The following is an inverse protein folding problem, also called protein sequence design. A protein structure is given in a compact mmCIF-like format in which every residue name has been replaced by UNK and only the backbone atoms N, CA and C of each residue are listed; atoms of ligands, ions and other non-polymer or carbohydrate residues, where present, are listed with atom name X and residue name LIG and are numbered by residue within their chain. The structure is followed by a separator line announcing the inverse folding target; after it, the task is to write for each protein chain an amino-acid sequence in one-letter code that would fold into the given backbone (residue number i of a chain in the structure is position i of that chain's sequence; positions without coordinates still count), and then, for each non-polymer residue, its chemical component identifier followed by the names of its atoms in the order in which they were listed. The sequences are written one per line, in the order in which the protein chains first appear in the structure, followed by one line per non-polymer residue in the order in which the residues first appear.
data_IF_050004366568
#
_entry.id   IF_050004366568
#
_cell.length_a   1.000
_cell.length_b   1.000
_cell.length_c   1.000
_cell.angle_alpha   90.00
_cell.angle_beta   90.00
_cell.angle_gamma   90.00
#
_symmetry.space_group_name_H-M   'P 1'
#
loop_
_entity.id
_entity.type
_entity.pdbx_description
1 polymer ?
#
# COMPACT_ATOMS: atom_id res chain seq x y z
N UNK A 1 -9.27 5.70 1.49
CA UNK A 1 -10.47 5.25 1.22
C UNK A 1 -11.35 5.74 2.44
N UNK A 2 -12.65 6.12 2.19
CA UNK A 2 -13.38 5.80 3.30
C UNK A 2 -14.82 5.20 2.82
N UNK A 3 -14.79 3.99 4.69
CA UNK A 3 -15.98 2.92 4.77
C UNK A 3 -17.16 3.95 5.37
N UNK A 4 -18.12 3.54 4.53
CA UNK A 4 -19.80 4.09 5.11
C UNK A 4 -20.67 2.65 5.83
N UNK A 5 -20.63 1.47 5.21
CA UNK A 5 -20.83 0.32 5.65
C UNK A 5 -20.43 -0.94 5.61
N UNK A 6 -20.25 -1.37 6.78
CA UNK A 6 -19.60 -3.06 6.47
C UNK A 6 -20.26 -3.75 6.85
N UNK A 7 -20.98 -4.68 6.29
CA UNK A 7 -21.96 -6.27 6.46
C UNK A 7 -20.66 -7.63 6.03
N UNK A 8 -20.29 -7.65 6.85
CA UNK A 8 -19.34 -8.93 6.71
C UNK A 8 -19.36 -9.94 7.67
N UNK A 9 -19.97 -11.15 7.21
CA UNK A 9 -19.61 -12.50 7.88
C UNK A 9 -18.33 -13.10 7.78
N UNK A 10 -17.73 -13.53 9.40
CA UNK A 10 -16.08 -14.41 8.81
C UNK A 10 -16.40 -15.81 8.01
N UNK A 11 -15.79 -15.68 6.94
CA UNK A 11 -16.11 -16.80 5.94
C UNK A 11 -16.80 -16.28 5.15
N UNK A 12 -17.89 -15.52 5.13
CA UNK A 12 -19.41 -15.53 4.47
C UNK A 12 -19.51 -14.61 3.60
N UNK A 13 -20.63 -14.51 2.95
CA UNK A 13 -20.81 -13.70 1.68
C UNK A 13 -21.03 -12.20 2.82
N UNK A 14 -20.72 -10.80 2.21
CA UNK A 14 -20.93 -9.39 2.84
C UNK A 14 -21.02 -8.73 1.82
N UNK A 15 -21.49 -7.17 2.43
CA UNK A 15 -21.24 -6.29 1.28
C UNK A 15 -20.45 -5.46 2.09
N UNK A 16 -19.80 -4.17 1.38
CA UNK A 16 -18.65 -3.31 2.08
C UNK A 16 -19.14 -1.73 0.63
N UNK A 17 -19.76 -1.09 1.89
CA UNK A 17 -20.14 0.34 0.93
C UNK A 17 -18.70 1.45 1.38
N UNK A 18 -18.29 1.75 0.21
CA UNK A 18 -17.21 2.55 0.00
C UNK A 18 -17.24 3.93 -1.25
N UNK A 19 -15.91 4.86 -0.43
CA UNK A 19 -15.93 5.76 -1.30
C UNK A 19 -14.36 5.94 -1.27
N UNK A 20 -14.02 5.73 -2.28
CA UNK A 20 -12.61 6.44 -2.96
C UNK A 20 -12.20 7.73 -2.99
N UNK A 21 -11.74 7.92 -2.43
CA UNK A 21 -10.82 9.87 -2.43
C UNK A 21 -9.93 9.77 -3.60
N UNK A 22 -8.97 8.64 -3.67
CA UNK A 22 -8.03 9.06 -4.55
C UNK A 22 -7.72 8.06 -5.05
N UNK A 23 -6.36 8.36 -6.13
CA UNK A 23 -6.10 7.28 -7.56
C UNK A 23 -5.35 6.04 -6.92
N UNK A 24 -4.61 6.12 -5.51
CA UNK A 24 -4.34 4.83 -5.02
C UNK A 24 -5.35 4.14 -4.35
N UNK A 25 -6.95 4.44 -3.71
CA UNK A 25 -7.95 3.76 -3.66
C UNK A 25 -8.37 3.12 -4.95
N UNK A 26 -8.58 3.62 -6.19
CA UNK A 26 -9.22 2.86 -7.33
C UNK A 26 -7.76 1.61 -7.90
N UNK A 27 -6.63 1.95 -7.60
CA UNK A 27 -5.79 0.49 -7.22
C UNK A 27 -6.06 -0.76 -6.12
N UNK A 28 -6.42 -0.16 -5.29
CA UNK A 28 -6.76 -1.21 -4.19
C UNK A 28 -8.41 -1.80 -4.24
N UNK A 29 -9.31 -1.00 -4.64
CA UNK A 29 -10.64 -1.52 -6.02
C UNK A 29 -10.11 -2.37 -6.63
N UNK A 30 -9.74 -2.27 -7.50
CA UNK A 30 -9.06 -2.96 -8.69
C UNK A 30 -8.27 -4.11 -8.22
N UNK A 31 -7.88 -4.80 -7.49
CA UNK A 31 -7.17 -6.08 -6.75
C UNK A 31 -8.10 -5.78 -5.84
N UNK A 32 -9.22 -5.37 -5.08
CA UNK A 32 -10.31 -5.81 -4.37
C UNK A 32 -11.65 -6.17 -5.10
N UNK A 33 -11.94 -6.09 -6.32
CA UNK A 33 -12.78 -6.32 -7.15
C UNK A 33 -12.61 -7.80 -7.87
N UNK A 34 -13.26 -8.54 -8.46
CA UNK A 34 -13.41 -9.59 -9.05
C UNK A 34 -14.27 -10.21 -9.99
N UNK A 35 -13.77 -11.12 -11.33
CA UNK A 35 -15.03 -11.45 -12.02
C UNK A 35 -15.94 -12.24 -11.12
N UNK A 36 -17.35 -12.21 -11.42
CA UNK A 36 -18.29 -12.77 -10.90
C UNK A 36 -18.95 -12.08 -9.26
N UNK A 37 -18.09 -10.78 -9.05
CA UNK A 37 -18.59 -10.32 -8.14
C UNK A 37 -19.82 -9.35 -8.44
N UNK A 38 -20.45 -8.82 -7.34
CA UNK A 38 -21.59 -8.22 -7.49
C UNK A 38 -21.43 -6.54 -6.78
N UNK A 39 -21.62 -4.86 -8.47
CA UNK A 39 -21.10 -4.45 -7.41
C UNK A 39 -22.61 -2.67 -8.03
N UNK A 40 -22.75 -2.47 -6.63
CA UNK A 40 -23.66 -1.30 -7.14
C UNK A 40 -23.45 0.06 -7.05
N UNK A 41 -23.64 0.74 -7.81
CA UNK A 41 -23.15 2.15 -8.53
C UNK A 41 -24.09 2.88 -9.01
N UNK A 42 -23.84 4.42 -8.87
CA UNK A 42 -24.42 5.47 -9.71
C UNK A 42 -23.72 5.27 -11.02
N UNK A 43 -24.37 5.17 -12.48
CA UNK A 43 -24.41 5.79 -13.35
C UNK A 43 -25.57 6.38 -14.03
N UNK A 44 -24.77 6.90 -15.50
CA UNK A 44 -25.66 7.95 -15.93
C UNK A 44 -25.65 6.92 -17.56
N UNK A 45 -27.22 7.11 -18.15
CA UNK A 45 -27.62 6.10 -19.17
C UNK A 45 -28.59 7.14 -20.14
N UNK A 46 -27.72 6.40 -21.53
CA UNK A 46 -29.51 7.59 -22.32
C UNK A 46 -30.15 6.75 -22.44
N UNK A 47 -31.43 7.38 -22.07
CA UNK A 47 -32.44 6.34 -22.62
C UNK A 47 -33.56 6.94 -23.62
N UNK A 48 -33.07 5.96 -24.69
CA UNK A 48 -34.16 6.06 -26.09
C UNK A 48 -35.66 5.95 -25.78
N UNK A 49 -36.33 7.17 -25.61
CA UNK A 49 -38.11 6.97 -25.38
C UNK A 49 -38.83 6.95 -26.92
N UNK A 50 -39.09 6.28 -27.41
CA UNK A 50 -40.17 6.62 -28.52
C UNK A 50 -41.71 7.32 -28.01
N UNK A 51 -42.07 7.71 -28.91
CA UNK A 51 -43.44 9.32 -28.35
C UNK A 51 -44.16 8.01 -29.77
N UNK A 52 -45.55 8.59 -29.35
CA UNK A 52 -46.41 7.55 -29.99
C UNK A 52 -46.75 8.13 -31.77
N UNK A 53 -46.07 9.00 -31.53
CA UNK A 53 -46.03 9.97 -32.51
C UNK A 53 -45.01 9.96 -33.55
N UNK A 54 -44.03 8.81 -33.15
CA UNK A 54 -42.74 8.33 -34.41
C UNK A 54 -41.73 9.00 -33.55
N UNK A 55 -41.74 10.27 -32.80
CA UNK A 55 -40.40 11.27 -33.08
C UNK A 55 -40.00 10.06 -31.33
N UNK A 56 -38.35 10.34 -31.82
CA UNK A 56 -37.32 9.74 -31.09
C UNK A 56 -36.92 11.07 -29.92
N UNK A 57 -37.03 10.45 -28.59
CA UNK A 57 -36.55 11.54 -27.81
C UNK A 57 -35.95 10.88 -26.72
N UNK A 58 -34.08 11.06 -27.04
CA UNK A 58 -33.23 10.56 -25.86
C UNK A 58 -33.25 11.39 -24.97
N UNK A 59 -32.60 11.02 -23.49
CA UNK A 59 -32.70 11.60 -22.10
C UNK A 59 -31.22 10.85 -21.57
N UNK A 60 -30.85 11.65 -20.45
CA UNK A 60 -30.04 10.68 -19.87
C UNK A 60 -30.16 11.36 -18.64
N UNK A 61 -30.30 10.08 -18.27
CA UNK A 61 -31.20 9.64 -16.41
C UNK A 61 -29.86 8.92 -16.08
N UNK A 62 -29.64 9.22 -14.25
CA UNK A 62 -28.76 8.94 -13.70
C UNK A 62 -29.78 7.95 -12.91
N UNK A 63 -29.07 6.54 -12.85
CA UNK A 63 -29.71 5.64 -12.27
C UNK A 63 -28.66 4.57 -11.49
N UNK A 64 -29.23 4.11 -10.42
CA UNK A 64 -28.49 3.23 -9.25
C UNK A 64 -28.61 1.89 -9.92
N UNK A 65 -27.38 1.13 -10.81
CA UNK A 65 -27.38 -0.18 -11.28
C UNK A 65 -26.54 -0.81 -10.33
N UNK A 66 -27.04 -2.70 -10.57
CA UNK A 66 -26.92 -4.02 -9.48
C UNK A 66 -25.82 -4.28 -10.77
N UNK A 67 -24.89 -4.81 -10.96
CA UNK A 67 -24.24 -5.47 -11.80
C UNK A 67 -23.38 -6.84 -11.43
N UNK A 68 -23.26 -8.04 -12.34
CA UNK A 68 -22.40 -8.87 -11.96
C UNK A 68 -21.83 -8.76 -12.56
N UNK A 69 -20.15 -8.39 -12.08
CA UNK A 69 -18.81 -8.19 -12.90
C UNK A 69 -18.46 -9.21 -14.15
N UNK A 70 -18.12 -8.93 -15.50
CA UNK A 70 -17.58 -10.25 -16.41
C UNK A 70 -16.35 -9.36 -16.64
N UNK A 71 -16.02 -8.24 -16.59
CA UNK A 71 -14.87 -8.03 -16.79
C UNK A 71 -14.27 -6.39 -16.44
N UNK A 72 -13.02 -6.15 -16.02
CA UNK A 72 -12.50 -5.55 -15.15
C UNK A 72 -11.44 -4.61 -16.06
N UNK A 73 -11.75 -3.41 -16.12
CA UNK A 73 -11.05 -2.47 -17.23
C UNK A 73 -10.01 -1.76 -16.24
N UNK A 74 -8.88 -1.36 -15.88
CA UNK A 74 -8.37 -0.63 -15.30
C UNK A 74 -7.31 1.18 -16.29
N UNK A 75 -7.63 2.03 -15.84
CA UNK A 75 -6.95 3.37 -16.71
C UNK A 75 -6.48 3.39 -15.76
N UNK A 76 -4.85 3.35 -15.71
CA UNK A 76 -3.93 3.88 -15.22
C UNK A 76 -4.17 5.91 -14.98
N UNK A 77 -4.03 6.43 -16.27
CA UNK A 77 -4.37 7.32 -16.81
C UNK A 77 -5.55 8.72 -16.51
N UNK A 78 -6.82 7.63 -16.56
CA UNK A 78 -7.56 8.20 -16.28
C UNK A 78 -8.36 8.06 -14.91
N UNK A 79 -7.22 7.42 -13.80
CA UNK A 79 -7.95 6.72 -12.63
C UNK A 79 -8.91 6.43 -12.50
N UNK A 80 -9.25 5.97 -13.73
CA UNK A 80 -10.91 5.53 -13.80
C UNK A 80 -10.86 3.71 -13.57
N UNK A 81 -12.00 3.28 -13.02
CA UNK A 81 -12.43 1.60 -13.39
C UNK A 81 -13.63 1.18 -13.76
N UNK A 82 -13.64 0.45 -15.07
CA UNK A 82 -14.32 0.02 -16.04
C UNK A 82 -15.07 -1.71 -15.63
N UNK A 83 -16.06 -1.22 -14.92
CA UNK A 83 -16.30 -2.57 -14.52
C UNK A 83 -17.64 -3.07 -15.56
N UNK A 84 -18.03 -3.89 -16.00
CA UNK A 84 -18.64 -4.44 -17.64
C UNK A 84 -18.96 -5.49 -17.07
N UNK A 85 -20.15 -5.74 -17.49
CA UNK A 85 -21.61 -7.07 -16.84
C UNK A 85 -22.72 -6.89 -16.91
N UNK A 86 -23.87 -7.64 -16.61
CA UNK A 86 -25.20 -8.11 -16.60
C UNK A 86 -25.51 -7.38 -14.89
N UNK A 87 -26.40 -6.73 -15.68
CA UNK A 87 -27.50 -6.33 -14.53
C UNK A 87 -28.66 -7.50 -14.20
N UNK A 88 -28.22 -7.64 -12.69
CA UNK A 88 -28.87 -8.60 -11.92
C UNK A 88 -30.10 -7.99 -11.40
N UNK A 89 -30.38 -6.68 -10.92
CA UNK A 89 -31.84 -6.36 -10.39
C UNK A 89 -32.66 -5.50 -11.35
N UNK A 90 -33.92 -5.76 -11.27
CA UNK A 90 -34.62 -5.37 -12.13
C UNK A 90 -34.94 -3.54 -11.39
N UNK A 91 -34.77 -2.64 -13.17
CA UNK A 91 -34.83 -1.16 -12.68
C UNK A 91 -35.75 -0.51 -13.96
N UNK A 92 -36.25 0.63 -13.71
CA UNK A 92 -37.35 1.05 -14.68
C UNK A 92 -36.42 1.69 -16.22
N UNK A 93 -35.40 1.28 -16.15
CA UNK A 93 -34.81 2.40 -17.06
C UNK A 93 -33.71 0.96 -18.00
N UNK A 94 -33.23 -0.29 -17.12
CA UNK A 94 -32.76 -1.05 -17.48
C UNK A 94 -33.24 -2.91 -17.65
N UNK A 95 -33.44 -3.54 -18.54
CA UNK A 95 -34.25 -4.89 -18.52
C UNK A 95 -33.09 -5.83 -17.46
N UNK A 96 -33.32 -6.82 -16.98
CA UNK A 96 -32.83 -7.77 -16.44
C UNK A 96 -31.82 -8.79 -17.10
N UNK A 97 -30.72 -8.59 -16.80
CA UNK A 97 -29.42 -9.43 -17.66
C UNK A 97 -28.98 -8.41 -18.73
N UNK A 98 -29.46 -7.38 -18.99
CA UNK A 98 -28.73 -6.09 -20.03
C UNK A 98 -27.34 -5.84 -19.62
N UNK A 99 -26.51 -6.02 -20.79
CA UNK A 99 -24.91 -5.09 -20.24
C UNK A 99 -25.11 -4.20 -20.22
N UNK A 100 -24.24 -3.44 -19.15
CA UNK A 100 -23.52 -2.21 -18.97
C UNK A 100 -22.25 -2.30 -18.19
N UNK A 101 -21.84 -1.18 -18.69
CA UNK A 101 -20.56 -0.74 -17.66
C UNK A 101 -20.74 0.31 -16.68
N UNK A 102 -19.96 -0.51 -15.64
CA UNK A 102 -19.95 0.61 -14.27
C UNK A 102 -18.80 1.42 -14.32
N UNK A 103 -18.69 2.77 -14.74
CA UNK A 103 -17.35 3.40 -14.57
C UNK A 103 -17.31 3.92 -13.06
N UNK A 104 -16.47 3.70 -12.47
CA UNK A 104 -15.99 4.08 -11.06
C UNK A 104 -15.10 5.16 -10.80
N UNK A 105 -15.40 6.49 -10.33
CA UNK A 105 -14.54 7.80 -10.52
C UNK A 105 -14.17 7.84 -8.98
N UNK A 106 -13.03 8.28 -8.48
CA UNK A 106 -12.60 9.25 -7.13
C UNK A 106 -13.86 10.15 -6.96
N UNK A 107 -14.40 9.90 -5.36
CA UNK A 107 -15.18 10.38 -4.99
C UNK A 107 -16.54 9.99 -5.35
N UNK A 108 -17.29 8.82 -5.32
CA UNK A 108 -18.32 8.26 -5.81
C UNK A 108 -18.48 6.92 -5.18
N UNK A 109 -19.30 7.02 -4.28
CA UNK A 109 -19.94 5.92 -3.58
C UNK A 109 -20.13 4.37 -4.54
N UNK A 110 -20.04 3.33 -3.72
CA UNK A 110 -20.30 2.14 -4.50
C UNK A 110 -20.50 0.89 -3.54
N UNK A 111 -21.20 -0.04 -4.09
CA UNK A 111 -21.15 -0.71 -3.27
C UNK A 111 -21.04 -2.20 -3.62
N UNK A 112 -19.76 -3.32 -2.47
CA UNK A 112 -19.21 -3.77 -3.78
C UNK A 112 -19.75 -5.53 -2.81
N UNK A 113 -20.14 -6.40 -3.65
CA UNK A 113 -20.61 -7.05 -2.39
C UNK A 113 -19.94 -8.55 -3.34
N UNK A 114 -19.68 -9.35 -2.28
CA UNK A 114 -18.95 -10.64 -2.40
C UNK A 114 -19.75 -12.21 -2.04
N UNK A 115 -19.59 -12.97 -2.24
CA UNK A 115 -19.82 -14.10 -2.03
C UNK A 115 -19.30 -14.78 -0.59
N UNK A 116 -17.88 -14.60 -0.81
CA UNK A 116 -16.72 -15.28 0.19
C UNK A 116 -15.81 -13.95 -0.15
N UNK A 117 -15.34 -13.17 1.70
CA UNK A 117 -14.92 -12.10 1.92
C UNK A 117 -13.87 -13.27 3.05
N UNK A 118 -12.45 -13.29 1.84
CA UNK A 118 -11.11 -13.74 2.49
C UNK A 118 -10.37 -12.97 3.66
N UNK A 119 -9.01 -13.44 4.59
CA UNK A 119 -8.77 -12.83 5.25
C UNK A 119 -7.66 -11.67 4.41
N UNK A 120 -6.79 -12.01 3.28
CA UNK A 120 -6.69 -11.16 2.40
C UNK A 120 -7.36 -9.98 1.90
N UNK A 121 -8.17 -10.30 1.62
CA UNK A 121 -9.12 -9.12 0.80
C UNK A 121 -9.42 -8.19 2.19
N UNK A 122 -10.06 -8.34 3.63
CA UNK A 122 -10.18 -8.16 4.63
C UNK A 122 -9.18 -7.19 5.21
N UNK A 123 -7.48 -7.39 5.16
CA UNK A 123 -6.34 -7.34 5.24
C UNK A 123 -6.23 -5.60 4.59
N UNK A 124 -6.40 -5.79 3.36
CA UNK A 124 -6.38 -5.38 2.28
C UNK A 124 -6.95 -4.26 2.03
N UNK A 125 -8.64 -4.63 2.64
CA UNK A 125 -8.98 -3.18 2.69
C UNK A 125 -9.13 -2.61 3.67
N UNK A 126 -8.50 -3.03 5.39
CA UNK A 126 -8.10 -2.41 6.25
C UNK A 126 -6.77 -1.56 6.21
N UNK A 127 -6.30 -1.68 5.68
CA UNK A 127 -4.45 -1.03 4.49
C UNK A 127 -5.22 0.17 3.99
N UNK A 128 -6.04 -0.26 2.95
CA UNK A 128 -6.80 1.04 1.92
C UNK A 128 -7.72 2.05 3.34
N UNK A 129 -8.24 1.17 3.96
CA UNK A 129 -9.33 2.21 4.78
C UNK A 129 -8.12 2.95 6.04
N UNK A 130 -7.25 2.86 6.29
CA UNK A 130 -6.23 3.07 7.10
C UNK A 130 -5.17 4.05 6.52
N UNK A 131 -4.94 4.92 5.81
CA UNK A 131 -4.03 5.64 5.64
C UNK A 131 -2.94 6.36 7.20
N UNK A 132 -3.15 6.23 7.89
CA UNK A 132 -2.16 7.05 9.15
C UNK A 132 -1.23 5.52 9.61
N UNK A 133 -1.64 4.21 9.38
CA UNK A 133 -1.30 3.29 9.53
C UNK A 133 -0.13 3.04 8.05
N UNK A 134 -0.08 3.29 7.28
CA UNK A 134 0.69 3.50 6.35
C UNK A 134 0.88 4.50 6.19
N UNK A 135 1.41 5.48 6.41
CA UNK A 135 2.36 6.68 6.82
C UNK A 135 3.77 6.33 7.11
N UNK A 136 4.34 6.18 5.63
CA UNK A 136 5.75 5.63 6.05
C UNK A 136 6.70 6.69 6.86
N UNK A 137 6.00 8.09 6.72
CA UNK A 137 7.06 10.10 7.34
C UNK A 137 6.20 10.59 7.86
N UNK A 138 6.39 11.20 9.21
CA UNK A 138 5.65 12.17 9.14
C UNK A 138 6.71 13.75 8.83
N UNK A 139 6.77 13.99 8.42
CA UNK A 139 7.37 15.67 7.77
C UNK A 139 6.66 16.68 8.77
N UNK A 140 7.42 17.50 9.35
CA UNK A 140 7.08 18.88 10.15
C UNK A 140 8.07 19.64 9.13
N UNK A 141 6.95 20.57 8.63
CA UNK A 141 7.72 21.61 8.18
C UNK A 141 7.49 23.10 8.69
N UNK A 142 8.68 24.06 9.13
CA UNK A 142 8.60 24.75 10.08
C UNK A 142 8.94 26.33 9.09
N UNK A 143 8.11 27.30 10.10
CA UNK A 143 8.80 28.73 9.54
C UNK A 143 8.04 29.28 10.92
N UNK A 144 8.72 30.79 11.19
CA UNK A 144 8.00 31.58 12.09
C UNK A 144 6.96 32.07 12.11
N UNK A 145 5.88 31.73 12.70
CA UNK A 145 4.74 31.66 12.90
C UNK A 145 3.74 30.72 11.87
N UNK A 146 4.21 29.46 11.17
CA UNK A 146 3.58 28.88 10.37
C UNK A 146 4.18 27.84 11.05
N UNK A 147 3.50 26.20 11.11
CA UNK A 147 3.89 25.16 11.04
C UNK A 147 2.50 24.58 9.99
N UNK A 148 3.39 23.02 9.44
CA UNK A 148 2.66 22.39 8.86
C UNK A 148 2.93 20.88 9.20
N UNK A 149 1.83 20.44 9.96
CA UNK A 149 2.77 18.92 9.95
C UNK A 149 1.44 17.83 8.98
N UNK A 150 2.84 17.30 8.50
CA UNK A 150 2.38 16.57 7.33
C UNK A 150 2.94 14.90 7.34
N UNK A 151 1.85 14.15 7.21
CA UNK A 151 2.09 12.54 7.08
C UNK A 151 2.02 12.23 5.92
N UNK A 152 3.35 11.84 5.63
CA UNK A 152 3.59 11.24 4.29
C UNK A 152 3.33 9.78 4.20
N UNK A 153 2.18 9.21 3.21
CA UNK A 153 2.17 8.01 2.21
C UNK A 153 2.80 8.13 1.32
N UNK A 154 2.98 6.70 0.68
CA UNK A 154 3.98 6.75 -0.70
C UNK A 154 3.11 7.43 -1.51
N UNK A 155 2.24 7.50 -1.98
CA UNK A 155 1.62 8.64 -3.27
C UNK A 155 1.02 9.88 -2.66
N UNK A 156 0.77 10.32 -1.02
CA UNK A 156 0.14 11.36 -0.60
C UNK A 156 0.75 12.02 0.64
N UNK A 157 0.73 13.87 0.72
CA UNK A 157 0.98 14.57 1.83
C UNK A 157 -0.26 15.08 2.38
N UNK A 158 -0.68 14.07 3.15
CA UNK A 158 -2.03 14.51 4.64
C UNK A 158 -1.25 15.39 5.41
N UNK A 159 -2.17 16.88 5.40
CA UNK A 159 -1.89 17.64 6.14
C UNK A 159 -2.91 17.80 6.99
N UNK A 160 -2.32 17.14 8.30
CA UNK A 160 -2.98 16.93 9.46
C UNK A 160 -3.45 18.20 10.30
N UNK A 161 -1.98 18.64 10.55
CA UNK A 161 -2.82 20.45 11.25
C UNK A 161 -2.00 21.08 10.64
N UNK A 162 -2.33 22.51 10.38
CA UNK A 162 -2.28 23.66 9.74
C UNK A 162 -1.72 24.59 11.05
N UNK A 163 -1.11 25.09 11.50
CA UNK A 163 -0.70 26.51 12.89
C UNK A 163 -0.29 27.24 12.63
N UNK A 164 -1.39 28.00 12.50
CA UNK A 164 -0.87 29.85 12.01
C UNK A 164 -0.57 30.54 13.58
N UNK A 165 0.33 31.44 13.65
CA UNK A 165 0.07 31.94 14.92
C UNK A 165 1.56 33.13 14.76
N UNK A 166 0.77 34.56 15.29
CA UNK A 166 1.28 35.43 14.55
C UNK A 166 2.12 35.85 16.00
N UNK A 167 3.53 35.99 15.60
CA UNK A 167 4.81 35.89 16.67
C UNK A 167 5.07 37.46 15.93
N UNK A 168 4.86 38.20 17.99
CA UNK A 168 5.86 39.52 17.07
C UNK A 168 6.85 39.74 17.25
N UNK A 169 7.05 41.20 16.04
CA UNK A 169 8.30 41.08 16.04
C UNK A 169 9.83 41.63 17.02
N UNK A 170 10.91 41.31 16.84
CA UNK A 170 12.16 41.45 17.59
C UNK A 170 12.19 43.09 17.57
N UNK A 171 11.36 44.16 18.65
CA UNK A 171 11.37 45.60 18.47
C UNK A 171 12.56 46.16 20.36
N UNK A 172 13.49 46.91 19.88
CA UNK A 172 14.07 47.32 21.13
C UNK A 172 13.60 47.38 22.24
N UNK A 173 13.74 46.68 23.14
CA UNK A 173 13.08 46.72 24.38
C UNK A 173 11.70 45.75 24.84
N UNK A 174 11.27 45.20 23.78
CA UNK A 174 9.98 44.07 23.36
C UNK A 174 11.03 42.05 23.55
N UNK A 175 12.07 42.07 23.76
CA UNK A 175 12.57 41.00 23.19
C UNK A 175 11.59 40.06 24.22
N UNK A 176 11.82 39.96 24.88
CA UNK A 176 10.72 38.76 26.03
C UNK A 176 9.26 38.88 25.35
N UNK A 177 8.59 39.55 24.83
CA UNK A 177 7.32 39.06 24.55
C UNK A 177 7.79 38.34 22.54
N UNK A 178 8.72 38.31 22.60
CA UNK A 178 8.94 37.78 20.87
C UNK A 178 9.24 36.23 21.40
N UNK A 179 10.31 36.11 22.66
CA UNK A 179 10.50 34.58 22.81
C UNK A 179 9.34 33.76 23.49
N UNK A 180 8.50 34.54 23.79
CA UNK A 180 7.50 34.18 24.96
C UNK A 180 6.09 33.70 23.81
N UNK A 181 6.43 34.30 22.62
CA UNK A 181 5.59 34.16 21.23
C UNK A 181 6.05 32.88 20.79
N UNK A 182 7.26 32.35 20.69
CA UNK A 182 7.67 31.39 20.17
C UNK A 182 7.96 30.42 20.63
N UNK A 183 7.90 30.46 22.57
CA UNK A 183 7.71 29.22 22.99
C UNK A 183 6.27 28.87 23.06
N UNK A 184 5.14 29.89 22.83
CA UNK A 184 3.87 29.51 22.69
C UNK A 184 3.64 28.79 21.16
N UNK A 185 4.21 29.02 20.40
CA UNK A 185 4.16 28.55 18.91
C UNK A 185 5.00 27.06 18.86
N UNK A 186 5.80 26.37 19.39
CA UNK A 186 6.74 25.51 19.94
C UNK A 186 5.63 24.63 20.56
N UNK A 187 5.39 25.11 21.61
CA UNK A 187 4.37 24.42 22.25
C UNK A 187 2.91 23.78 21.71
N UNK A 188 2.88 25.05 21.27
CA UNK A 188 1.36 24.52 20.26
C UNK A 188 1.81 23.18 18.74
N UNK A 189 2.92 23.18 18.45
CA UNK A 189 3.47 22.69 17.19
C UNK A 189 3.69 21.08 18.29
N UNK A 190 4.33 20.90 19.46
CA UNK A 190 4.69 20.19 19.98
C UNK A 190 3.45 18.90 19.85
N UNK A 191 2.12 19.78 20.87
CA UNK A 191 0.96 19.02 20.87
C UNK A 191 0.34 18.29 20.07
N UNK A 192 0.42 19.59 18.98
CA UNK A 192 -0.17 18.46 17.54
C UNK A 192 0.38 17.39 17.03
N UNK A 193 1.99 17.59 17.41
CA UNK A 193 2.63 16.88 16.84
C UNK A 193 2.22 14.99 17.59
N UNK A 194 2.08 15.40 18.98
CA UNK A 194 2.23 14.35 19.72
C UNK A 194 0.62 13.48 19.77
N UNK A 195 -0.43 14.44 19.21
CA UNK A 195 -1.75 13.94 19.11
C UNK A 195 -2.17 13.45 17.22
N UNK A 196 -1.07 13.68 16.57
CA UNK A 196 -1.38 13.16 15.14
C UNK A 196 -0.55 12.48 14.55
N UNK A 197 0.89 12.44 15.29
CA UNK A 197 2.14 11.18 15.08
C UNK A 197 2.35 10.09 16.11
N UNK A 198 1.88 9.07 15.42
CA UNK A 198 2.48 7.97 15.91
C UNK A 198 3.46 7.22 15.62
N UNK A 199 4.28 7.67 17.03
CA UNK A 199 6.03 7.20 16.69
C UNK A 199 6.34 5.94 16.30
N UNK A 200 5.35 4.88 16.55
CA UNK A 200 5.17 2.95 16.28
C UNK A 200 5.43 2.88 15.43
N UNK A 201 4.44 3.85 14.25
CA UNK A 201 4.13 3.33 13.19
C UNK A 201 4.82 3.96 12.14
N UNK A 202 5.04 5.12 12.09
CA UNK A 202 6.34 5.94 11.38
C UNK A 202 7.59 5.68 11.56
N UNK A 203 8.33 5.27 10.19
CA UNK A 203 9.63 4.62 9.96
C UNK A 203 10.62 6.26 10.44
N UNK A 204 10.50 7.05 10.02
CA UNK A 204 11.30 8.51 9.75
C UNK A 204 10.38 9.77 10.34
N UNK A 205 10.76 10.70 10.85
CA UNK A 205 10.11 11.91 11.59
C UNK A 205 11.03 12.97 10.65
N UNK A 206 11.01 13.57 9.57
CA UNK A 206 11.78 15.00 9.30
C UNK A 206 11.06 16.32 9.56
N UNK A 207 12.29 17.10 10.06
CA UNK A 207 11.62 18.10 10.92
C UNK A 207 12.74 19.30 10.25
N UNK A 208 12.00 20.16 9.09
CA UNK A 208 12.33 20.99 8.33
C UNK A 208 12.05 22.15 8.47
N UNK A 209 12.89 23.13 8.55
CA UNK A 209 13.01 24.68 8.69
C UNK A 209 13.96 25.25 8.07
N UNK A 210 13.92 26.48 8.07
CA UNK A 210 15.02 27.42 7.41
C UNK A 210 15.60 28.00 8.87
N UNK A 211 17.11 27.49 8.76
CA UNK A 211 17.57 28.33 9.62
C UNK A 211 17.87 27.09 11.03
N UNK A 212 17.73 27.36 12.50
CA UNK A 212 17.74 27.02 13.68
C UNK A 212 16.74 26.54 14.44
N UNK A 213 15.79 26.89 13.71
CA UNK A 213 14.55 26.57 14.57
C UNK A 213 13.87 25.49 14.38
N UNK A 214 14.61 23.89 13.14
CA UNK A 214 14.31 22.73 13.64
C UNK A 214 15.31 22.15 14.83
N UNK A 215 16.09 22.74 15.25
CA UNK A 215 17.39 22.33 16.30
C UNK A 215 16.23 22.80 17.65
N UNK A 216 16.18 24.25 17.92
CA UNK A 216 15.47 24.68 18.94
C UNK A 216 14.21 23.33 19.23
N UNK A 217 13.08 23.28 18.47
CA UNK A 217 12.13 22.56 17.96
C UNK A 217 12.52 21.42 18.66
N UNK A 218 13.36 20.38 18.45
CA UNK A 218 13.93 19.19 18.63
C UNK A 218 13.83 19.45 19.96
N UNK A 219 14.80 20.24 20.53
CA UNK A 219 14.99 20.41 22.21
C UNK A 219 13.70 20.60 22.88
N UNK A 220 12.52 21.41 22.33
CA UNK A 220 11.59 21.81 23.02
C UNK A 220 11.07 20.39 23.07
N UNK A 221 10.52 19.82 21.54
CA UNK A 221 9.79 18.37 21.59
C UNK A 221 10.03 17.76 22.91
N UNK A 222 11.61 17.01 22.88
CA UNK A 222 12.18 16.18 23.87
C UNK A 222 11.39 16.61 25.56
N UNK A 223 11.92 18.45 25.85
CA UNK A 223 11.31 18.44 27.05
C UNK A 223 9.45 18.49 27.49
N UNK A 224 9.41 18.83 26.31
CA UNK A 224 7.86 18.77 26.21
C UNK A 224 7.12 17.11 26.58
N UNK A 225 8.07 16.15 25.65
CA UNK A 225 7.15 14.97 25.68
C UNK A 225 7.77 14.61 27.39
N UNK A 226 8.46 15.07 27.96
CA UNK A 226 9.28 14.47 29.05
C UNK A 226 8.25 15.04 30.41
N UNK A 227 7.57 16.56 30.11
CA UNK A 227 7.04 16.80 30.68
C UNK A 227 5.00 16.47 30.82
N UNK A 228 5.03 15.44 29.64
CA UNK A 228 3.96 14.73 29.79
C UNK A 228 3.65 13.33 29.50
N UNK A 229 5.13 13.04 30.44
CA UNK A 229 4.88 11.35 30.94
C UNK A 229 5.10 10.39 29.65
N UNK A 230 5.03 11.05 28.76
CA UNK A 230 5.22 10.14 26.96
C UNK A 230 7.15 10.42 26.57
N UNK A 231 7.94 9.10 27.64
CA UNK A 231 9.27 9.10 27.55
C UNK A 231 8.82 8.43 25.86
N UNK A 232 9.37 9.49 25.20
CA UNK A 232 10.07 9.03 23.47
C UNK A 232 11.51 8.28 23.66
N UNK A 233 10.92 6.68 23.56
CA UNK A 233 12.35 6.23 23.38
C UNK A 233 14.05 6.23 22.94
N UNK A 234 14.92 6.19 23.32
CA UNK A 234 16.04 6.31 22.58
C UNK A 234 16.10 5.68 20.86
N UNK A 235 15.16 4.52 21.02
CA UNK A 235 15.30 4.50 19.48
C UNK A 235 14.17 4.91 18.34
N UNK A 236 13.45 5.72 19.34
CA UNK A 236 12.45 6.56 18.37
C UNK A 236 13.43 7.95 18.40
N UNK A 237 14.17 8.65 19.11
CA UNK A 237 15.28 9.46 18.93
C UNK A 237 16.06 9.25 17.77
N UNK A 238 16.25 8.10 17.39
CA UNK A 238 17.04 7.75 15.82
C UNK A 238 15.96 7.72 15.29
N UNK A 239 14.83 8.01 14.89
CA UNK A 239 14.14 8.13 13.63
C UNK A 239 13.98 10.02 13.39
N UNK A 240 14.42 10.71 14.04
CA UNK A 240 14.08 12.56 14.10
C UNK A 240 15.59 12.65 13.36
N UNK A 241 14.93 13.30 11.78
CA UNK A 241 15.79 14.12 10.82
C UNK A 241 15.53 15.35 10.72
N UNK A 242 16.69 15.93 10.93
CA UNK A 242 16.82 17.74 10.87
C UNK A 242 17.08 18.14 9.12
N UNK A 243 16.14 18.45 8.65
CA UNK A 243 16.66 18.81 7.23
C UNK A 243 16.39 20.49 6.49
N UNK A 244 16.64 20.82 5.99
CA UNK A 244 16.67 22.79 5.49
C UNK A 244 15.42 22.75 4.49
N UNK A 245 14.93 23.51 4.90
CA UNK A 245 13.95 23.95 4.14
C UNK A 245 13.64 25.69 3.53
N UNK A 246 13.01 25.88 2.17
CA UNK A 246 13.75 27.37 1.68
C UNK A 246 12.27 27.85 2.87
N UNK A 247 11.52 27.13 2.78
CA UNK A 247 9.93 27.65 3.31
C UNK A 247 9.12 27.14 4.56
N UNK A 248 8.06 27.73 5.01
CA UNK A 248 7.23 26.02 6.15
C UNK A 248 5.73 26.01 5.35
N UNK A 249 5.66 26.08 4.16
CA UNK A 249 4.38 25.68 3.61
C UNK A 249 4.70 24.54 2.52
N UNK A 250 3.71 23.96 2.38
CA UNK A 250 3.02 22.56 1.53
C UNK A 250 4.04 22.45 0.63
N UNK A 251 4.85 23.31 -0.21
CA UNK A 251 5.64 23.52 -1.15
C UNK A 251 7.29 23.06 -0.72
N UNK A 252 7.29 23.41 0.05
CA UNK A 252 9.01 22.81 0.48
C UNK A 252 9.02 21.30 0.99
N UNK A 253 8.15 20.70 1.12
CA UNK A 253 8.47 19.28 1.22
C UNK A 253 8.85 18.76 -0.20
N UNK A 254 8.80 19.10 -1.13
CA UNK A 254 9.06 18.98 -1.86
C UNK A 254 10.95 18.37 -2.19
N UNK A 255 11.19 19.48 -2.01
CA UNK A 255 12.50 20.21 -1.44
C UNK A 255 12.98 19.34 -0.93
N UNK A 256 12.20 18.92 0.29
CA UNK A 256 13.18 18.37 1.21
C UNK A 256 13.37 16.75 1.40
N UNK A 257 12.34 16.37 0.12
CA UNK A 257 12.02 14.72 -0.57
C UNK A 257 13.02 14.70 -1.86
N UNK A 258 13.73 15.80 -2.73
CA UNK A 258 15.00 15.34 -3.23
C UNK A 258 16.43 15.83 -2.95
N UNK A 259 16.33 16.18 -1.46
CA UNK A 259 17.48 15.97 -0.68
C UNK A 259 17.96 14.23 -0.63
N UNK A 260 19.34 14.22 -0.66
CA UNK A 260 19.74 12.96 -0.84
C UNK A 260 19.77 12.01 0.09
N UNK A 261 20.17 13.07 1.39
CA UNK A 261 20.01 12.12 3.03
C UNK A 261 18.84 11.91 2.93
N UNK A 262 17.81 12.53 3.01
CA UNK A 262 16.12 12.07 3.40
C UNK A 262 15.99 10.74 1.88
N UNK A 263 16.06 11.27 1.15
CA UNK A 263 16.06 9.76 -0.06
C UNK A 263 16.63 8.58 -0.12
N UNK A 264 17.82 8.70 0.75
CA UNK A 264 18.57 7.15 1.28
C UNK A 264 17.73 6.74 2.27
N UNK A 265 16.74 7.52 3.00
CA UNK A 265 16.59 7.40 4.36
C UNK A 265 14.74 6.45 4.05
N UNK A 266 14.52 7.53 3.04
CA UNK A 266 13.12 7.03 2.69
C UNK A 266 12.95 6.23 1.31
N UNK A 267 14.01 5.48 1.29
CA UNK A 267 14.44 4.17 0.03
C UNK A 267 14.04 3.22 1.07
N UNK A 268 13.94 2.68 2.41
CA UNK A 268 13.74 2.05 3.46
C UNK A 268 11.54 1.84 3.39
N UNK A 269 11.31 2.08 2.23
CA UNK A 269 10.13 2.51 1.72
C UNK A 269 9.45 1.05 1.57
N UNK A 270 8.64 0.18 1.69
CA UNK A 270 7.81 -0.77 1.10
C UNK A 270 8.32 -1.99 -0.02
N UNK A 271 8.32 -0.85 -0.78
CA UNK A 271 9.03 -1.36 -2.41
C UNK A 271 10.39 -2.18 -2.38
N UNK A 272 11.51 -1.15 -1.44
CA UNK A 272 12.52 -1.61 -1.09
C UNK A 272 12.63 -2.95 0.36
N UNK A 273 11.74 -3.02 0.96
CA UNK A 273 11.24 -4.39 1.54
C UNK A 273 11.43 -5.04 1.06
N UNK A 274 10.42 -5.48 -0.16
CA UNK A 274 10.11 -6.55 -1.80
C UNK A 274 11.31 -6.91 -2.19
N UNK A 275 12.15 -5.67 -2.39
CA UNK A 275 13.46 -5.90 -2.89
C UNK A 275 14.23 -6.40 -2.36
N UNK A 276 14.47 -6.17 -1.25
CA UNK A 276 15.22 -6.68 -0.33
C UNK A 276 15.17 -8.56 0.05
N UNK A 277 13.63 -8.41 0.25
CA UNK A 277 13.62 -10.45 0.28
C UNK A 277 13.54 -10.87 -0.46
N UNK A 278 13.42 -10.43 -1.80
CA UNK A 278 13.86 -10.78 -3.29
C UNK A 278 15.54 -10.97 -3.14
N UNK A 279 16.54 -10.17 -2.45
CA UNK A 279 17.98 -10.17 -2.89
C UNK A 279 18.09 -11.38 -1.42
N UNK A 280 17.61 -11.33 -0.65
CA UNK A 280 17.87 -12.12 0.03
C UNK A 280 17.77 -13.90 -0.31
N UNK A 281 16.65 -13.75 -0.90
CA UNK A 281 16.54 -15.18 -1.41
C UNK A 281 17.18 -15.83 -3.00
N UNK A 282 17.83 -14.80 -3.48
CA UNK A 282 18.65 -15.12 -4.54
C UNK A 282 20.03 -15.46 -3.80
N UNK A 283 20.63 -14.24 -3.07
CA UNK A 283 21.70 -14.60 -1.95
C UNK A 283 21.53 -16.79 -1.71
N UNK A 284 20.20 -16.90 -0.73
CA UNK A 284 20.43 -17.70 0.04
C UNK A 284 20.48 -18.92 -1.41
N UNK A 285 19.83 -18.75 -2.68
CA UNK A 285 20.07 -19.65 -3.50
C UNK A 285 21.60 -20.18 -3.82
N UNK A 286 22.57 -18.71 -3.90
CA UNK A 286 23.75 -18.85 -4.07
C UNK A 286 24.44 -19.36 -2.94
N UNK A 287 24.23 -19.04 -1.65
CA UNK A 287 25.65 -19.48 -0.43
C UNK A 287 24.74 -21.28 -0.06
N UNK A 288 23.73 -21.37 -0.18
CA UNK A 288 22.59 -22.75 0.69
C UNK A 288 21.88 -23.25 -0.27
N UNK A 289 21.75 -23.97 -1.34
CA UNK A 289 20.57 -24.25 -2.06
C UNK A 289 19.56 -24.68 -1.72
N UNK A 290 19.56 -25.71 -0.12
CA UNK A 290 18.82 -26.81 0.69
C UNK A 290 17.53 -25.97 1.34
N UNK A 291 17.53 -24.56 0.87
CA UNK A 291 17.02 -23.93 2.12
C UNK A 291 16.22 -22.71 1.24
N UNK A 292 16.26 -22.75 0.38
CA UNK A 292 15.49 -21.62 -0.69
C UNK A 292 14.76 -22.55 -1.54
N UNK A 293 12.89 -22.57 -1.34
CA UNK A 293 12.47 -23.56 -2.53
C UNK A 293 11.91 -22.68 -3.00
N UNK A 294 11.60 -23.23 -4.52
CA UNK A 294 10.28 -22.47 -5.10
C UNK A 294 9.11 -23.88 -5.89
N UNK A 295 8.14 -23.39 -6.33
CA UNK A 295 7.06 -24.41 -6.86
C UNK A 295 5.90 -24.38 -5.44
N UNK A 296 5.00 -24.80 -6.19
CA UNK A 296 3.98 -25.07 -5.13
C UNK A 296 4.27 -26.24 -4.08
N UNK A 297 4.33 -27.76 -4.67
CA UNK A 297 4.77 -28.75 -4.36
C UNK A 297 5.23 -28.42 -3.08
N UNK A 298 6.89 -27.95 -3.25
CA UNK A 298 7.88 -27.82 -2.35
C UNK A 298 7.59 -26.86 -1.18
N UNK A 299 7.03 -26.10 -1.15
CA UNK A 299 6.18 -24.71 -0.18
C UNK A 299 5.41 -26.00 0.03
N UNK A 300 4.27 -26.42 -0.25
CA UNK A 300 3.67 -27.18 0.73
C UNK A 300 4.17 -28.32 1.06
N UNK A 301 5.27 -28.67 1.67
CA UNK A 301 5.98 -29.91 1.59
C UNK A 301 6.68 -28.87 3.13
N UNK A 302 7.16 -27.63 2.65
CA UNK A 302 7.86 -27.01 3.80
C UNK A 302 7.36 -26.73 5.15
N UNK A 303 5.93 -26.29 4.59
CA UNK A 303 4.64 -26.03 5.36
C UNK A 303 4.62 -27.20 6.26
N UNK A 304 4.06 -28.07 6.03
CA UNK A 304 4.00 -29.21 6.67
C UNK A 304 4.82 -29.74 7.88
N UNK A 305 6.02 -29.05 7.45
CA UNK A 305 7.17 -29.49 8.37
C UNK A 305 7.52 -28.43 8.86
N UNK A 306 6.95 -27.45 8.58
CA UNK A 306 6.81 -25.93 9.41
C UNK A 306 8.11 -25.32 9.61
N UNK A 307 8.60 -25.55 8.42
CA UNK A 307 9.94 -24.44 8.67
C UNK A 307 10.00 -23.70 7.50
N UNK A 308 8.90 -22.70 7.17
CA UNK A 308 9.06 -21.95 6.73
C UNK A 308 9.38 -20.35 7.58
N UNK A 309 10.57 -19.58 6.95
CA UNK A 309 10.69 -18.11 7.53
C UNK A 309 9.80 -17.08 6.83
N UNK A 310 10.23 -17.11 5.79
CA UNK A 310 9.76 -15.85 4.80
C UNK A 310 9.24 -16.59 3.16
N UNK A 311 7.62 -16.39 3.31
CA UNK A 311 6.93 -16.58 2.15
C UNK A 311 6.57 -15.64 1.05
N UNK A 312 7.08 -15.81 0.18
CA UNK A 312 6.92 -14.38 -1.20
C UNK A 312 6.01 -15.05 -2.27
N UNK A 313 5.08 -14.48 -2.46
CA UNK A 313 4.11 -14.10 -2.73
C UNK A 313 3.81 -13.49 -3.85
N UNK A 314 2.97 -13.64 -5.17
CA UNK A 314 2.94 -12.40 -6.12
C UNK A 314 1.35 -12.22 -6.01
N UNK A 315 1.09 -10.89 -6.15
CA UNK A 315 -0.40 -11.01 -6.53
C UNK A 315 -1.40 -11.17 -7.21
N UNK A 316 -1.01 -11.31 -8.62
CA UNK A 316 -1.47 -12.06 -9.44
C UNK A 316 -2.25 -13.62 -9.76
N UNK A 317 -1.46 -14.17 -8.49
CA UNK A 317 -2.23 -15.59 -8.10
C UNK A 317 -3.29 -15.63 -7.36
N UNK A 318 -3.49 -15.02 -6.37
CA UNK A 318 -4.94 -14.34 -6.02
C UNK A 318 -5.84 -13.55 -6.69
N UNK A 319 -5.54 -13.45 -7.34
CA UNK A 319 -6.29 -12.40 -8.76
C UNK A 319 -6.67 -13.77 -9.91
N UNK A 320 -6.08 -15.02 -9.79
CA UNK A 320 -6.43 -16.05 -10.77
C UNK A 320 -8.16 -16.28 -10.81
N UNK A 321 -8.42 -16.86 -12.13
CA UNK A 321 -9.58 -16.81 -12.10
C UNK A 321 -10.45 -18.41 -11.75
N UNK A 322 -9.20 -19.42 -11.27
CA UNK A 322 -9.72 -20.44 -10.69
C UNK A 322 -10.09 -20.08 -8.69
N UNK A 323 -11.00 -20.87 -8.56
CA UNK A 323 -11.46 -20.50 -7.47
C UNK A 323 -11.26 -21.56 -6.48
N UNK A 324 -10.39 -22.71 -7.34
CA UNK A 324 -9.36 -23.84 -6.30
C UNK A 324 -8.55 -23.60 -5.96
N UNK A 325 -7.80 -23.28 -6.62
CA UNK A 325 -6.09 -21.99 -6.86
C UNK A 325 -5.71 -21.69 -6.06
N UNK A 326 -6.68 -20.18 -6.03
CA UNK A 326 -6.94 -19.47 -4.88
C UNK A 326 -7.05 -20.10 -3.50
N UNK A 327 -7.96 -21.04 -3.11
CA UNK A 327 -8.34 -21.54 -1.75
C UNK A 327 -6.90 -22.16 -1.07
N UNK A 328 -6.52 -22.84 -2.22
CA UNK A 328 -5.36 -23.43 -1.53
C UNK A 328 -3.88 -22.63 -1.44
N UNK A 329 -4.18 -21.50 -1.88
CA UNK A 329 -2.83 -19.86 -1.34
C UNK A 329 -3.22 -19.78 -0.17
N UNK A 330 -4.89 -19.18 -0.16
CA UNK A 330 -5.44 -18.69 1.27
C UNK A 330 -4.77 -19.59 2.17
N UNK A 331 -5.47 -20.58 2.18
CA UNK A 331 -5.47 -21.96 3.29
C UNK A 331 -3.83 -22.28 3.13
N UNK A 332 -2.48 -21.62 2.66
CA UNK A 332 -1.36 -21.74 2.95
C UNK A 332 -0.67 -20.98 3.79
N UNK A 333 -1.44 -19.53 3.09
CA UNK A 333 -0.71 -18.25 3.75
C UNK A 333 -1.22 -18.50 4.88
N UNK A 334 -3.09 -18.73 5.30
CA UNK A 334 -3.03 -18.67 6.91
C UNK A 334 -2.26 -19.70 7.73
N UNK A 335 -2.15 -21.06 7.17
CA UNK A 335 -1.32 -22.20 7.83
C UNK A 335 -0.06 -21.16 8.28
N UNK A 336 0.76 -20.53 7.23
CA UNK A 336 1.93 -20.03 7.50
C UNK A 336 1.79 -18.70 8.49
N UNK A 337 0.55 -17.76 8.68
CA UNK A 337 0.72 -17.11 9.79
C UNK A 337 -0.14 -17.52 10.89
N UNK A 338 -0.39 -18.45 11.09
CA UNK A 338 -0.22 -18.97 12.48
C UNK A 338 0.65 -19.77 12.99
N UNK A 339 1.89 -19.64 12.32
CA UNK A 339 3.62 -20.10 12.32
C UNK A 339 4.32 -18.74 12.37
N UNK A 340 4.08 -17.43 11.56
CA UNK A 340 5.00 -16.66 11.68
C UNK A 340 3.91 -15.13 11.66
N UNK A 341 5.19 -14.07 12.87
CA UNK A 341 4.67 -12.85 12.89
C UNK A 341 4.77 -12.18 11.84
N UNK A 342 5.67 -12.31 10.38
CA UNK A 342 5.47 -11.22 9.81
C UNK A 342 5.19 -12.13 8.05
N UNK A 343 4.17 -11.41 7.42
CA UNK A 343 3.76 -11.20 6.34
C UNK A 343 4.37 -10.34 5.38
N UNK A 344 4.74 -10.43 4.48
CA UNK A 344 5.36 -9.32 3.27
C UNK A 344 4.44 -10.52 1.92
N UNK A 345 3.81 -9.23 1.96
CA UNK A 345 3.10 -9.54 0.25
C UNK A 345 3.91 -8.67 -0.85
N UNK A 346 4.30 -9.56 -1.73
CA UNK A 346 5.15 -8.66 -2.72
C UNK A 346 4.04 -8.26 -4.28
N UNK A 347 3.89 -6.91 -3.53
CA UNK A 347 3.06 -5.88 -4.64
C UNK A 347 4.36 -5.37 -5.84
N UNK A 348 4.10 -6.22 -7.04
CA UNK A 348 4.96 -6.06 -8.16
C UNK A 348 4.20 -4.48 -8.06
N UNK A 349 5.14 -3.87 -7.91
CA UNK A 349 5.03 -2.08 -8.14
C UNK A 349 5.05 -1.60 -9.97
N UNK A 350 4.62 -0.77 -10.33
CA UNK A 350 4.11 0.43 -10.65
C UNK A 350 5.81 0.69 -11.84
N UNK A 351 6.18 -0.44 -12.75
CA UNK A 351 7.43 0.57 -12.90
C UNK A 351 6.91 1.67 -14.82
N UNK A 352 6.07 2.36 -14.56
CA UNK A 352 6.00 3.13 -16.19
C UNK A 352 7.09 4.55 -16.43
N UNK A 353 7.91 4.14 -16.93
CA UNK A 353 8.43 5.49 -17.56
C UNK A 353 9.90 5.07 -17.13
N UNK A 354 11.19 4.95 -18.00
CA UNK A 354 12.62 5.35 -18.54
C UNK A 354 13.22 4.28 -18.05
N UNK A 355 14.21 3.75 -18.97
CA UNK A 355 15.25 2.97 -19.35
C UNK A 355 15.50 1.78 -19.16
N UNK A 356 14.48 0.92 -19.96
CA UNK A 356 14.89 -0.30 -20.67
C UNK A 356 16.11 -1.22 -19.68
N UNK A 357 15.28 -2.26 -18.78
CA UNK A 357 15.09 -3.64 -18.60
C UNK A 357 13.93 -4.28 -18.52
N UNK A 358 13.80 -5.17 -19.18
CA UNK A 358 12.60 -5.77 -19.57
C UNK A 358 13.07 -6.99 -18.40
N UNK A 359 12.69 -7.14 -17.02
CA UNK A 359 12.58 -8.13 -16.16
C UNK A 359 11.54 -9.25 -17.17
N UNK A 360 11.95 -9.98 -17.57
CA UNK A 360 11.46 -11.68 -18.26
C UNK A 360 10.54 -11.90 -17.14
N UNK A 361 9.03 -12.15 -18.24
CA UNK A 361 7.33 -12.65 -17.49
C UNK A 361 8.18 -13.63 -16.14
N UNK A 362 8.02 -13.61 -15.27
CA UNK A 362 7.67 -14.89 -14.12
C UNK A 362 6.59 -15.55 -14.82
N UNK A 363 7.09 -17.03 -15.37
CA UNK A 363 6.88 -18.01 -15.93
C UNK A 363 5.61 -18.19 -14.95
N UNK A 364 4.39 -18.67 -16.15
CA UNK A 364 3.37 -18.83 -15.80
C UNK A 364 3.90 -20.42 -16.52
N UNK A 365 3.87 -21.37 -15.67
CA UNK A 365 3.88 -22.94 -15.95
C UNK A 365 2.71 -23.42 -16.02
N UNK A 366 1.58 -23.46 -17.03
CA UNK A 366 0.65 -24.36 -17.14
C UNK A 366 0.87 -26.25 -16.15
N UNK A 367 0.00 -26.12 -15.16
CA UNK A 367 0.09 -27.21 -14.31
C UNK A 367 -0.41 -28.80 -15.35
N UNK A 368 -0.12 -28.45 -17.09
CA UNK A 368 -0.41 -30.05 -17.75
C UNK A 368 1.08 -30.30 -18.45
N UNK A 369 1.98 -29.73 -18.16
CA UNK A 369 3.13 -30.70 -18.48
C UNK A 369 3.95 -31.42 -17.40
N UNK A 370 3.65 -32.74 -17.38
CA UNK A 370 4.00 -34.34 -17.15
C UNK A 370 5.38 -34.48 -17.62
N UNK A 371 6.12 -34.56 -16.68
CA UNK A 371 7.33 -34.86 -16.85
C UNK A 371 8.44 -35.05 -15.76
N UNK A 372 7.82 -36.26 -15.24
CA UNK A 372 8.93 -37.66 -14.71
C UNK A 372 9.87 -37.59 -15.07
N UNK A 373 11.54 -37.84 -14.60
CA UNK A 373 12.54 -38.20 -14.96
C UNK A 373 13.49 -36.68 -15.81
N UNK A 374 14.16 -36.14 -14.64
CA UNK A 374 15.77 -35.53 -15.01
C UNK A 374 16.16 -34.86 -13.33
N UNK A 375 16.63 -35.66 -12.63
CA UNK A 375 17.18 -35.50 -11.35
C UNK A 375 17.61 -36.79 -11.00
N UNK A 376 18.18 -37.75 -11.80
CA UNK A 376 18.82 -39.29 -11.09
C UNK A 376 19.70 -39.33 -12.16
N UNK A 377 21.11 -38.85 -11.77
CA UNK A 377 22.69 -39.77 -12.27
C UNK A 377 23.55 -38.56 -11.89
N UNK A 378 24.13 -38.48 -10.20
CA UNK A 378 25.19 -37.77 -10.07
C UNK A 378 25.69 -38.91 -9.15
N UNK A 379 27.31 -39.83 -9.96
CA UNK A 379 27.84 -40.77 -10.04
C UNK A 379 28.54 -40.56 -8.38
N UNK A 380 28.10 -41.34 -7.20
CA UNK A 380 28.63 -41.40 -5.98
C UNK A 380 30.43 -41.71 -5.87
N UNK A 381 31.32 -40.44 -5.74
CA UNK A 381 32.37 -40.86 -5.77
C UNK A 381 32.76 -41.42 -4.58
N UNK A 382 33.01 -42.96 -4.26
CA UNK A 382 33.52 -43.78 -3.74
C UNK A 382 34.92 -43.05 -3.30
N UNK A 383 35.27 -43.16 -2.01
CA UNK A 383 36.79 -42.95 -1.51
C UNK A 383 37.57 -44.42 -1.88
N UNK A 384 38.58 -44.27 -2.39
CA UNK A 384 39.69 -45.18 -2.68
C UNK A 384 40.76 -44.87 -3.02
N UNK A 385 42.10 -44.65 -1.89
CA UNK A 385 43.39 -44.66 -2.66
C UNK A 385 43.82 -45.75 -2.65
N UNK A 386 44.72 -45.99 -4.15
CA UNK A 386 46.37 -46.16 -3.31
C UNK A 386 47.43 -45.34 -4.24
N UNK A 387 48.68 -46.26 -4.31
CA UNK A 387 49.46 -45.25 -3.64
C UNK A 387 51.14 -44.89 -4.60
N UNK A 388 51.66 -44.17 -3.92
CA UNK A 388 53.04 -43.59 -4.15
C UNK A 388 53.79 -44.46 -5.27
N UNK A 389 54.64 -43.41 -6.06
CA UNK A 389 55.36 -44.00 -7.03
C UNK A 389 55.59 -42.92 -8.30
N UNK A 390 57.04 -42.55 -7.76
CA UNK A 390 58.23 -41.96 -9.09
C UNK A 390 58.04 -41.22 -10.77
N UNK A 391 58.31 -40.32 -10.59
CA UNK A 391 59.52 -39.99 -11.05
C UNK A 391 60.01 -39.90 -12.70
N UNK A 392 60.52 -38.51 -13.69
CA UNK A 392 60.70 -38.24 -14.71
C UNK A 392 59.58 -38.29 -15.66
N UNK A 393 59.09 -36.94 -16.50
CA UNK A 393 60.41 -36.16 -16.90
C UNK A 393 60.06 -34.76 -17.43
#
# INVERSE_FOLDING_TARGET
MKLLKRGIEKNGPGYVTLVPEEAEDMWHIYNLIRVGDVVRSKTIRKVVTETATGTTSSQRMHTVLTVSVESIDFDPGANALHLKGRNIVENDLVKLGAYHTLDLEPNRQFTLEKTEWDTIDLERLDTALDPAAQADVAAIVLHEGLANVCLLTPAMTLVRAKIDMQIPRKRKGFTSQHEKGIQRFLDAVSAAFLRHVNLNVIKCVLIASRGFLKEQFLEHLLQYADAQGKKITTEQRGKFMLTHSSSGFKHALKEVLEDPAVAARLADTKAQGEVKALNTFFELMSTEPDRAFYGYKHVAMANAEQAIDTLLLSDSLFRSQDLATRKRYVALVESVREQIVTLDSVCQGRASGILGLKYMDLFEFDDTAGLDDVVSDIPSNNCGLPPSGSVVR
#
